data_IF_080112007866
#
_entry.id   IF_080112007866
#
_cell.length_a   1.000
_cell.length_b   1.000
_cell.length_c   1.000
_cell.angle_alpha   90.00
_cell.angle_beta   90.00
_cell.angle_gamma   90.00
#
_symmetry.space_group_name_H-M   'P 1'
#
loop_
_entity.id
_entity.type
_entity.pdbx_description
1 polymer ?
#
# COMPACT_ATOMS: atom_id res chain seq x y z
N UNK A 1 10.58 -10.54 33.18
CA UNK A 1 10.85 -11.56 32.27
C UNK A 1 11.51 -10.35 31.35
N UNK A 2 11.91 -10.85 30.64
CA UNK A 2 12.63 -9.95 29.32
C UNK A 2 11.64 -10.40 27.72
N UNK A 3 10.53 -10.00 28.07
CA UNK A 3 9.38 -10.11 26.71
C UNK A 3 9.21 -8.90 26.35
N UNK A 4 9.15 -8.96 24.73
CA UNK A 4 8.92 -7.41 24.06
C UNK A 4 6.85 -7.29 24.12
N UNK A 5 6.62 -6.20 24.03
CA UNK A 5 4.99 -5.71 23.94
C UNK A 5 4.27 -6.98 23.13
N UNK A 6 5.10 -7.32 21.84
CA UNK A 6 4.63 -8.33 20.83
C UNK A 6 4.28 -9.56 21.70
N UNK A 7 5.34 -10.37 22.33
CA UNK A 7 5.14 -11.40 23.41
C UNK A 7 3.85 -11.48 24.61
N UNK A 8 4.28 -10.40 25.08
CA UNK A 8 3.16 -10.41 25.85
C UNK A 8 1.48 -10.64 24.91
N UNK A 9 1.37 -9.66 24.56
CA UNK A 9 0.17 -9.65 23.64
C UNK A 9 0.04 -11.33 22.64
N UNK A 10 0.51 -11.35 22.19
CA UNK A 10 0.67 -13.09 21.92
C UNK A 10 0.16 -14.01 23.14
N UNK A 11 1.14 -14.06 24.18
CA UNK A 11 1.02 -14.99 24.99
C UNK A 11 -1.00 -14.51 25.63
N UNK A 12 -1.32 -13.41 25.80
CA UNK A 12 -2.50 -13.23 26.43
C UNK A 12 -3.35 -13.74 25.05
N UNK A 13 -3.28 -12.92 23.77
CA UNK A 13 -4.20 -13.86 22.96
C UNK A 13 -4.31 -15.21 23.28
N UNK A 14 -3.27 -15.95 23.35
CA UNK A 14 -3.10 -17.43 23.30
C UNK A 14 -3.81 -18.12 24.99
N UNK A 15 -4.00 -17.06 25.65
CA UNK A 15 -4.50 -17.51 26.79
C UNK A 15 -6.22 -16.98 26.91
N UNK A 16 -6.67 -16.44 25.81
CA UNK A 16 -8.02 -16.04 25.64
C UNK A 16 -8.07 -14.55 25.81
N UNK A 17 -7.12 -13.81 26.52
CA UNK A 17 -7.42 -12.42 27.13
C UNK A 17 -7.40 -11.65 25.96
N UNK A 18 -8.21 -10.84 24.95
CA UNK A 18 -8.58 -10.44 23.90
C UNK A 18 -8.23 -8.47 24.07
N UNK A 19 -9.48 -8.21 25.48
CA UNK A 19 -9.60 -7.01 25.53
C UNK A 19 -8.67 -5.86 25.72
N UNK A 20 -8.75 -5.13 24.75
CA UNK A 20 -7.79 -4.04 24.62
C UNK A 20 -7.26 -3.08 26.12
N UNK A 21 -8.31 -3.09 26.57
CA UNK A 21 -8.34 -1.95 27.63
C UNK A 21 -7.60 -3.14 29.46
N UNK A 22 -8.32 -4.27 29.61
CA UNK A 22 -7.77 -5.15 30.13
C UNK A 22 -6.18 -5.61 30.10
N UNK A 23 -5.94 -5.48 28.72
CA UNK A 23 -4.30 -6.14 28.46
C UNK A 23 -3.46 -4.46 28.51
N UNK A 24 -4.03 -3.49 28.57
CA UNK A 24 -3.27 -2.06 28.63
C UNK A 24 -3.30 -1.87 30.30
N UNK A 25 -4.21 -2.27 31.08
CA UNK A 25 -4.39 -1.89 32.16
C UNK A 25 -3.16 -3.00 33.06
N UNK A 26 -3.25 -4.52 32.76
CA UNK A 26 -2.46 -5.34 33.65
C UNK A 26 -0.97 -5.69 32.68
N UNK A 27 -0.55 -4.46 31.65
CA UNK A 27 0.66 -5.34 31.08
C UNK A 27 1.90 -4.39 32.10
N UNK A 28 2.88 -4.52 31.91
CA UNK A 28 4.31 -3.66 32.30
C UNK A 28 4.49 -2.66 31.55
N UNK A 29 4.08 -2.47 30.59
CA UNK A 29 4.37 -1.76 29.38
C UNK A 29 3.81 -0.57 29.55
N UNK A 30 4.90 0.58 28.67
CA UNK A 30 3.82 2.01 28.85
C UNK A 30 2.40 1.84 27.93
N UNK A 31 1.28 2.21 28.39
CA UNK A 31 -0.37 1.94 28.13
C UNK A 31 -0.10 2.33 26.32
N UNK A 32 0.27 3.31 26.04
CA UNK A 32 0.49 3.94 24.32
C UNK A 32 1.30 2.98 23.67
N UNK A 33 2.36 2.40 23.80
CA UNK A 33 3.32 1.42 22.98
C UNK A 33 2.11 0.24 23.20
N UNK A 34 1.69 -0.35 24.29
CA UNK A 34 0.54 -1.53 24.00
C UNK A 34 -0.43 -1.36 22.89
N UNK A 35 -1.28 -0.15 22.78
CA UNK A 35 -2.21 0.30 21.96
C UNK A 35 -1.37 0.65 20.64
N UNK A 36 -0.11 0.94 20.48
CA UNK A 36 0.74 0.97 19.04
C UNK A 36 1.15 -0.31 18.60
N UNK A 37 1.24 -1.30 19.42
CA UNK A 37 1.57 -2.86 19.06
C UNK A 37 0.74 -3.57 18.46
N UNK A 38 -0.40 -3.26 19.47
CA UNK A 38 -1.58 -4.08 19.60
C UNK A 38 -2.68 -3.67 18.09
N UNK A 39 -2.32 -2.75 17.89
CA UNK A 39 -2.78 -1.81 16.43
C UNK A 39 -2.34 -1.54 15.09
N UNK A 40 -0.61 -2.48 15.06
CA UNK A 40 0.40 -2.43 14.36
C UNK A 40 0.68 -3.72 14.19
N UNK A 41 1.42 -3.96 13.27
CA UNK A 41 2.76 -5.47 13.32
C UNK A 41 1.53 -6.71 13.01
N UNK A 42 1.62 -7.67 13.84
CA UNK A 42 1.40 -8.82 14.16
C UNK A 42 -0.01 -8.76 14.41
N UNK A 43 -0.60 -7.45 14.66
CA UNK A 43 -2.08 -7.46 15.63
C UNK A 43 -2.95 -6.26 14.87
N UNK A 44 -4.26 -6.84 15.46
CA UNK A 44 -4.88 -5.86 15.12
C UNK A 44 -6.12 -5.47 16.30
N UNK A 45 -6.39 -4.61 16.24
CA UNK A 45 -7.68 -4.25 17.16
C UNK A 45 -9.03 -4.36 16.24
N UNK A 46 -10.00 -5.35 16.80
CA UNK A 46 -11.72 -5.32 16.32
C UNK A 46 -12.49 -5.16 17.44
N UNK A 47 -13.41 -4.58 17.27
CA UNK A 47 -14.03 -4.23 18.76
C UNK A 47 -14.02 -4.05 19.85
N UNK A 48 -12.77 -3.36 19.96
CA UNK A 48 -11.97 -3.50 20.98
C UNK A 48 -11.07 -4.58 21.36
N UNK A 49 -11.13 -5.59 20.28
CA UNK A 49 -10.45 -6.90 21.00
C UNK A 49 -8.76 -7.26 20.00
N UNK A 50 -8.13 -6.96 21.22
CA UNK A 50 -6.96 -7.54 19.91
C UNK A 50 -6.64 -8.93 19.34
N UNK A 51 -6.85 -8.78 18.37
CA UNK A 51 -6.70 -10.20 17.38
C UNK A 51 -5.27 -10.53 16.82
N UNK A 52 -4.76 -11.76 16.67
CA UNK A 52 -3.46 -12.13 15.55
C UNK A 52 -3.72 -11.41 14.21
N UNK A 53 -3.24 -11.08 13.82
CA UNK A 53 -3.52 -11.26 12.27
C UNK A 53 -2.49 -12.04 11.61
N UNK A 54 -3.29 -12.88 10.50
CA UNK A 54 -2.66 -14.42 10.40
C UNK A 54 -1.93 -13.77 8.94
N UNK A 55 -0.16 -13.90 9.08
CA UNK A 55 0.70 -13.51 8.46
C UNK A 55 0.00 -14.01 7.39
N UNK A 56 -0.07 -12.88 6.21
CA UNK A 56 -0.69 -13.05 4.93
C UNK A 56 0.45 -13.19 3.45
N UNK A 57 0.85 -14.56 3.04
CA UNK A 57 1.86 -14.69 2.22
C UNK A 57 2.04 -13.53 1.40
N UNK A 58 0.81 -13.34 0.62
CA UNK A 58 0.50 -12.45 -0.21
C UNK A 58 0.99 -10.72 0.71
N UNK A 59 1.17 -10.71 1.81
CA UNK A 59 1.96 -9.51 2.15
C UNK A 59 3.20 -9.70 2.30
N UNK A 60 3.78 -10.75 2.65
CA UNK A 60 5.45 -10.90 2.64
C UNK A 60 6.10 -10.83 1.14
N UNK A 61 5.36 -10.75 0.38
CA UNK A 61 5.99 -10.30 -1.65
C UNK A 61 4.27 -10.31 -2.20
N UNK A 62 4.38 -9.11 -2.27
CA UNK A 62 2.18 -9.12 -2.72
C UNK A 62 2.43 -8.33 -4.01
N UNK A 63 3.61 -8.17 -4.67
CA UNK A 63 3.45 -7.68 -6.12
C UNK A 63 3.07 -8.47 -7.40
N UNK A 64 1.71 -8.33 -7.93
CA UNK A 64 1.69 -8.63 -9.08
C UNK A 64 2.79 -7.85 -10.29
N UNK A 65 3.34 -8.93 -10.72
CA UNK A 65 4.67 -8.22 -11.10
C UNK A 65 4.72 -6.97 -11.86
N UNK A 66 5.50 -5.79 -10.90
CA UNK A 66 5.94 -4.58 -11.75
C UNK A 66 6.34 -4.86 -13.02
N UNK A 67 6.07 -4.76 -14.23
CA UNK A 67 6.25 -4.91 -15.30
C UNK A 67 7.48 -3.87 -15.57
N UNK A 68 8.26 -4.04 -16.64
CA UNK A 68 9.23 -3.33 -17.41
C UNK A 68 9.13 -2.81 -18.45
N UNK A 69 8.80 -1.45 -18.79
CA UNK A 69 8.57 -1.40 -20.62
C UNK A 69 9.59 -0.04 -20.61
N UNK A 70 10.64 -0.43 -21.31
CA UNK A 70 12.06 0.35 -21.53
C UNK A 70 12.82 0.84 -20.04
N UNK A 71 12.69 1.85 -20.10
CA UNK A 71 13.66 2.41 -18.61
C UNK A 71 12.48 2.65 -17.41
N UNK A 72 11.15 2.49 -17.61
CA UNK A 72 9.90 2.93 -17.20
C UNK A 72 9.78 1.59 -16.34
N UNK A 73 8.90 1.48 -15.23
CA UNK A 73 8.01 0.16 -14.50
C UNK A 73 6.73 0.75 -14.91
N UNK A 74 5.54 -0.15 -15.08
CA UNK A 74 4.59 -0.32 -15.73
C UNK A 74 3.80 -1.01 -14.36
N UNK A 75 2.36 -0.44 -14.38
CA UNK A 75 1.14 -1.07 -13.41
C UNK A 75 -0.18 -0.85 -14.57
N UNK A 76 -0.43 -2.16 -14.91
CA UNK A 76 -1.60 -2.10 -15.63
C UNK A 76 -2.89 -2.10 -14.91
N UNK A 77 -3.97 -0.57 -14.72
CA UNK A 77 -5.07 -0.44 -14.16
C UNK A 77 -6.46 -0.36 -14.79
N UNK A 78 -7.27 -1.27 -14.43
CA UNK A 78 -8.45 -1.15 -14.54
C UNK A 78 -9.07 0.26 -14.03
N UNK A 79 -9.80 1.48 -15.44
CA UNK A 79 -10.66 2.80 -14.59
C UNK A 79 -11.65 2.38 -14.05
N UNK A 80 -11.85 2.95 -12.79
CA UNK A 80 -13.19 2.27 -11.75
C UNK A 80 -14.19 3.65 -12.23
N UNK A 81 -15.12 3.71 -11.79
CA UNK A 81 -16.30 5.02 -11.36
C UNK A 81 -15.31 5.80 -9.96
N UNK A 82 -14.96 5.00 -9.27
CA UNK A 82 -14.41 5.68 -8.05
C UNK A 82 -13.15 6.24 -8.29
N UNK A 83 -11.71 6.18 -9.54
CA UNK A 83 -11.05 5.98 -10.02
C UNK A 83 -11.27 7.45 -10.61
N UNK A 84 -12.40 7.90 -11.23
CA UNK A 84 -13.11 8.98 -12.00
C UNK A 84 -13.44 10.03 -11.24
N UNK A 85 -14.08 9.59 -9.98
CA UNK A 85 -14.33 10.52 -9.02
C UNK A 85 -13.53 11.16 -8.48
N UNK A 86 -12.25 9.81 -8.44
CA UNK A 86 -10.44 10.66 -7.68
C UNK A 86 -10.46 10.06 -6.38
N UNK A 87 -10.92 8.59 -6.15
CA UNK A 87 -10.31 8.10 -5.41
C UNK A 87 -8.53 7.59 -5.93
N UNK A 88 -7.78 7.53 -4.30
CA UNK A 88 -6.39 7.38 -4.38
C UNK A 88 -6.03 6.03 -5.06
N UNK A 89 -4.75 5.61 -5.30
CA UNK A 89 -4.85 4.01 -5.94
C UNK A 89 -3.60 3.47 -4.71
N UNK A 90 -3.97 2.20 -4.84
CA UNK A 90 -3.09 1.15 -3.99
C UNK A 90 -2.39 0.61 -5.57
N UNK A 91 -0.77 0.49 -4.73
CA UNK A 91 0.28 0.26 -5.91
C UNK A 91 0.87 -0.41 -5.16
N UNK A 92 1.81 -1.52 -6.13
CA UNK A 92 2.47 -2.15 -5.67
C UNK A 92 3.96 -2.04 -4.53
N UNK A 93 4.14 -2.48 -3.74
CA UNK A 93 4.90 -2.14 -2.62
C UNK A 93 6.39 -1.93 -3.09
N UNK A 94 6.61 -2.92 -4.52
CA UNK A 94 8.27 -2.73 -4.79
C UNK A 94 8.17 -0.77 -5.20
N UNK A 95 7.39 -0.41 -6.17
CA UNK A 95 7.61 0.68 -6.28
C UNK A 95 7.83 1.97 -5.04
N UNK A 96 7.41 1.41 -4.00
CA UNK A 96 8.77 2.22 -2.97
C UNK A 96 9.81 1.83 -2.49
N UNK A 97 10.35 0.46 -2.54
CA UNK A 97 11.62 0.25 -3.24
C UNK A 97 12.31 0.51 -4.29
N UNK A 98 11.56 0.87 -5.55
CA UNK A 98 12.26 1.86 -6.59
C UNK A 98 12.02 3.38 -6.48
N UNK A 99 11.38 4.14 -5.68
CA UNK A 99 11.54 5.22 -5.07
C UNK A 99 12.06 5.62 -3.65
N UNK A 100 12.84 4.39 -3.04
CA UNK A 100 14.06 4.52 -2.25
C UNK A 100 12.91 5.43 -1.09
N UNK A 101 11.79 5.13 -0.98
CA UNK A 101 10.81 5.40 0.35
C UNK A 101 11.11 4.94 1.86
N UNK A 102 10.89 5.56 2.59
CA UNK A 102 11.11 4.80 3.83
C UNK A 102 9.71 5.11 4.49
N UNK A 103 9.21 4.21 5.21
CA UNK A 103 7.90 4.50 5.91
C UNK A 103 7.06 5.86 6.04
N UNK A 104 6.16 6.12 5.83
CA UNK A 104 5.16 7.15 5.68
C UNK A 104 5.91 8.20 5.41
N UNK A 105 7.19 7.39 3.85
CA UNK A 105 7.50 8.92 3.50
C UNK A 105 6.63 9.32 2.13
N UNK A 106 6.59 10.48 1.92
CA UNK A 106 5.97 10.86 0.59
C UNK A 106 7.16 11.40 -0.51
N UNK A 107 6.79 10.98 -1.75
CA UNK A 107 7.89 11.47 -2.61
C UNK A 107 6.49 12.19 -3.93
N UNK A 108 6.99 13.25 -4.74
CA UNK A 108 7.02 13.79 -5.98
C UNK A 108 6.63 13.45 -6.71
N UNK A 109 6.24 13.58 -7.99
CA UNK A 109 6.36 12.85 -9.41
C UNK A 109 5.76 13.91 -10.01
N UNK A 110 7.23 13.44 -11.05
CA UNK A 110 6.86 14.97 -12.06
C UNK A 110 5.73 14.21 -13.28
N UNK A 111 4.74 14.59 -13.98
CA UNK A 111 3.44 14.68 -14.91
C UNK A 111 3.74 15.05 -16.34
N UNK A 112 5.25 16.02 -16.38
CA UNK A 112 5.81 16.76 -17.20
C UNK A 112 4.75 18.10 -17.59
N UNK A 113 3.47 18.20 -16.65
CA UNK A 113 2.84 19.28 -17.12
C UNK A 113 2.88 19.98 -15.35
N UNK A 114 1.66 21.02 -15.08
CA UNK A 114 1.79 21.82 -14.07
C UNK A 114 1.82 21.20 -12.84
N UNK A 115 1.07 20.23 -12.61
CA UNK A 115 0.69 19.27 -11.54
C UNK A 115 1.95 18.50 -11.56
N UNK A 116 1.85 17.96 -9.88
CA UNK A 116 2.85 16.92 -9.49
C UNK A 116 1.53 15.86 -8.86
N UNK A 117 2.17 14.66 -9.07
CA UNK A 117 1.51 13.77 -8.22
C UNK A 117 2.04 12.97 -6.61
N UNK A 118 1.44 12.65 -6.26
CA UNK A 118 2.68 11.99 -5.09
C UNK A 118 1.90 10.48 -4.87
N UNK A 119 3.48 9.98 -4.45
CA UNK A 119 3.69 8.64 -3.83
C UNK A 119 3.94 8.51 -2.52
N UNK A 120 2.94 7.63 -2.17
CA UNK A 120 3.51 7.73 0.43
C UNK A 120 3.45 5.91 0.00
N UNK A 121 4.62 5.90 1.04
CA UNK A 121 4.80 4.16 1.33
C UNK A 121 3.85 4.50 2.59
N UNK A 122 2.97 3.29 2.84
CA UNK A 122 1.84 2.65 4.22
C UNK A 122 2.73 1.75 4.22
N UNK A 123 2.06 0.77 5.28
CA UNK A 123 2.90 -0.62 6.19
C UNK A 123 2.68 -1.56 4.99
N UNK A 124 1.57 -1.57 4.53
CA UNK A 124 1.32 -2.64 3.40
C UNK A 124 1.24 -2.42 1.72
N UNK A 125 1.29 -1.58 1.61
CA UNK A 125 1.07 -0.83 0.41
C UNK A 125 1.45 0.65 -0.16
N UNK A 126 1.69 0.96 -1.17
CA UNK A 126 2.05 2.14 -1.93
C UNK A 126 1.10 2.93 -2.44
N UNK A 127 0.63 3.89 -1.67
CA UNK A 127 -0.59 5.15 -2.14
C UNK A 127 0.14 6.64 -2.73
N UNK A 128 -0.86 5.97 -4.49
CA UNK A 128 -0.60 7.42 -5.51
C UNK A 128 -2.16 7.93 -5.41
N UNK A 129 -1.76 9.46 -4.95
CA UNK A 129 -3.08 10.13 -5.15
C UNK A 129 -4.02 10.25 -6.21
N UNK A 130 -4.83 11.22 -6.33
CA UNK A 130 -5.85 10.90 -7.65
C UNK A 130 -5.23 10.90 -8.98
N UNK A 131 -5.69 10.45 -9.75
CA UNK A 131 -5.53 10.71 -11.20
C UNK A 131 -6.44 10.97 -12.08
N UNK A 132 -7.50 11.11 -11.58
CA UNK A 132 -8.79 12.03 -12.19
C UNK A 132 -8.89 12.71 -13.27
N UNK A 133 -7.55 13.60 -13.56
CA UNK A 133 -7.20 14.92 -14.40
C UNK A 133 -6.33 14.24 -14.94
N UNK A 134 -5.86 13.16 -15.25
CA UNK A 134 -4.82 12.48 -16.34
C UNK A 134 -5.58 11.77 -16.71
N UNK A 135 -6.83 10.70 -16.11
CA UNK A 135 -7.63 10.10 -16.99
C UNK A 135 -8.72 11.29 -18.12
N UNK A 136 -8.87 12.43 -17.44
CA UNK A 136 -10.08 12.83 -18.33
C UNK A 136 -8.96 13.59 -19.19
N UNK A 137 -8.17 14.04 -19.31
CA UNK A 137 -6.94 15.04 -20.37
C UNK A 137 -7.23 13.42 -21.19
N UNK A 138 -6.77 12.10 -20.80
CA UNK A 138 -6.88 11.02 -21.72
C UNK A 138 -7.81 10.71 -22.52
N UNK A 139 -9.36 11.18 -22.22
CA UNK A 139 -10.33 10.70 -22.53
C UNK A 139 -10.61 9.27 -22.14
N UNK A 140 -10.28 8.69 -20.95
CA UNK A 140 -10.74 7.43 -20.32
C UNK A 140 -11.68 7.45 -19.72
N UNK A 141 -12.79 6.17 -20.28
CA UNK A 141 -14.08 5.89 -19.59
C UNK A 141 -13.37 4.54 -18.50
N UNK A 142 -14.73 4.80 -17.92
CA UNK A 142 -14.88 2.90 -17.29
C UNK A 142 -14.63 1.98 -17.81
N UNK A 143 -14.04 1.19 -17.06
CA UNK A 143 -14.15 -0.57 -17.75
C UNK A 143 -12.70 -0.67 -18.82
N UNK A 144 -12.21 0.72 -19.38
CA UNK A 144 -11.01 1.23 -20.06
C UNK A 144 -9.61 0.30 -19.26
N UNK A 145 -8.62 0.16 -19.93
CA UNK A 145 -7.38 -0.38 -19.59
C UNK A 145 -6.54 1.27 -19.62
N UNK A 146 -5.61 1.10 -18.32
CA UNK A 146 -4.69 2.75 -18.78
C UNK A 146 -3.59 1.87 -18.09
N UNK A 147 -2.12 2.20 -19.01
CA UNK A 147 -1.16 1.68 -18.16
C UNK A 147 -0.22 3.06 -16.94
N UNK A 148 0.05 3.04 -16.17
CA UNK A 148 0.76 3.75 -15.42
C UNK A 148 2.23 3.37 -15.33
N UNK A 149 2.88 4.47 -15.68
CA UNK A 149 4.49 4.36 -15.92
C UNK A 149 5.15 5.44 -15.20
N UNK A 150 6.14 4.60 -14.34
CA UNK A 150 6.92 5.11 -14.01
C UNK A 150 8.36 5.27 -13.86
N UNK A 151 8.67 6.34 -14.56
CA UNK A 151 10.17 6.73 -15.04
C UNK A 151 11.29 7.04 -14.05
N UNK A 152 12.58 7.09 -14.85
CA UNK A 152 13.69 7.29 -14.14
C UNK A 152 13.65 8.93 -14.04
N UNK A 153 14.29 9.38 -12.96
CA UNK A 153 14.25 10.70 -12.54
C UNK A 153 12.87 11.55 -11.68
N UNK A 154 11.51 10.32 -11.10
CA UNK A 154 10.44 10.34 -10.91
C UNK A 154 9.17 11.01 -11.73
N UNK A 155 9.69 10.88 -12.88
CA UNK A 155 8.75 11.16 -14.14
C UNK A 155 7.60 9.63 -13.66
N UNK A 156 6.29 10.20 -14.30
CA UNK A 156 5.12 9.63 -14.43
C UNK A 156 4.22 10.04 -15.20
N UNK A 157 3.40 9.12 -15.74
CA UNK A 157 2.21 9.10 -17.25
C UNK A 157 1.38 7.71 -16.92
N UNK A 158 0.63 8.60 -17.66
CA UNK A 158 -0.24 7.64 -17.57
C UNK A 158 -0.77 7.61 -19.40
N UNK A 159 -0.98 6.16 -19.73
CA UNK A 159 -0.86 6.09 -21.28
C UNK A 159 -2.27 5.41 -21.33
N UNK A 160 -3.03 4.83 -22.46
CA UNK A 160 -3.96 4.58 -22.72
C UNK A 160 -3.14 2.65 -22.77
N UNK A 161 -3.98 1.83 -22.58
CA UNK A 161 -3.32 0.48 -22.80
C UNK A 161 -3.34 0.05 -23.95
N UNK A 162 -1.89 0.06 -24.72
CA UNK A 162 -1.71 -0.73 -26.36
C UNK A 162 -2.36 -2.41 -25.59
N UNK A 163 -3.62 -2.90 -26.77
CA UNK A 163 -3.08 -4.26 -26.63
C UNK A 163 -2.27 -5.05 -27.06
N UNK A 164 -0.91 -4.93 -26.07
CA UNK A 164 0.08 -5.89 -26.21
C UNK A 164 -0.63 -7.08 -27.01
N UNK A 165 0.16 -7.88 -27.37
CA UNK A 165 -0.64 -9.01 -27.93
C UNK A 165 0.13 -9.76 -26.48
N UNK A 166 -0.58 -11.11 -26.36
CA UNK A 166 0.29 -12.51 -25.73
C UNK A 166 1.22 -12.19 -25.44
N UNK A 167 1.85 -11.57 -24.73
CA UNK A 167 3.28 -11.99 -24.89
C UNK A 167 3.61 -13.63 -24.41
N UNK A 168 3.78 -14.18 -25.22
CA UNK A 168 4.57 -15.91 -25.26
C UNK A 168 6.00 -15.92 -23.85
N UNK A 169 5.18 -16.33 -23.04
CA UNK A 169 6.51 -16.81 -22.02
C UNK A 169 7.85 -17.68 -22.48
N UNK A 170 8.97 -16.67 -22.44
CA UNK A 170 10.46 -17.55 -22.33
C UNK A 170 11.26 -17.41 -21.44
#
# INVERSE_FOLDING_TARGET
MSGTIADYLAASCEAGETDIQTLIDTSEFPSPAVRFIASTCDFRIVDGHVTRVDPDPETWFPDKALKRRGSSWLVPVTVTTELLDGAALHLPMALGNVFQLSYRQSTSLDTGGRTRQVLTLFDDHVLLGPIRRQLAELGAEESERVDLLFGPGRRFRVEKADRLPDAVCG
#
